data_IF_924290624905
#
_entry.id   IF_924290624905
#
_cell.length_a   1.000
_cell.length_b   1.000
_cell.length_c   1.000
_cell.angle_alpha   90.00
_cell.angle_beta   90.00
_cell.angle_gamma   90.00
#
_symmetry.space_group_name_H-M   'P 1'
#
loop_
_entity.id
_entity.type
_entity.pdbx_description
1 polymer ?
#
# COMPACT_ATOMS: atom_id res chain seq x y z
N UNK A 1 5.66 -13.48 5.64
CA UNK A 1 4.79 -12.19 4.67
C UNK A 1 4.28 -11.29 5.49
N UNK A 2 4.51 -10.08 5.34
CA UNK A 2 4.19 -8.73 6.00
C UNK A 2 4.01 -7.80 4.78
N UNK A 3 3.05 -7.50 4.77
CA UNK A 3 2.74 -6.38 3.76
C UNK A 3 2.60 -4.84 4.39
N UNK A 4 3.16 -3.89 3.86
CA UNK A 4 3.20 -2.50 4.65
C UNK A 4 2.85 -1.71 2.93
N UNK A 5 1.71 -0.51 3.78
CA UNK A 5 0.81 0.42 2.88
C UNK A 5 1.43 1.79 3.30
N UNK A 6 2.17 2.53 2.60
CA UNK A 6 2.23 3.94 2.89
C UNK A 6 1.35 4.73 2.12
N UNK A 7 0.60 6.06 2.46
CA UNK A 7 -0.20 6.64 1.85
C UNK A 7 1.03 7.67 1.08
N UNK A 8 0.19 7.87 -0.76
CA UNK A 8 1.34 8.43 -1.66
C UNK A 8 0.11 9.83 -1.42
N UNK A 9 -1.18 9.77 -1.66
CA UNK A 9 -2.15 10.68 -1.53
C UNK A 9 -2.90 10.37 -0.70
N UNK A 10 -3.24 11.36 0.46
CA UNK A 10 -4.55 11.31 1.09
C UNK A 10 -5.79 12.30 0.22
N UNK A 11 -6.93 12.25 0.73
CA UNK A 11 -7.60 12.76 0.60
C UNK A 11 -9.43 12.25 1.31
N UNK A 12 -10.05 13.10 1.50
CA UNK A 12 -11.42 12.99 2.56
C UNK A 12 -12.15 11.30 2.21
N UNK A 13 -12.35 11.05 0.99
CA UNK A 13 -13.15 9.99 0.70
C UNK A 13 -12.29 8.85 -0.22
N UNK A 14 -11.08 9.21 -0.64
CA UNK A 14 -10.25 8.33 -1.86
C UNK A 14 -8.63 8.60 -1.60
N UNK A 15 -8.28 7.62 -1.30
CA UNK A 15 -6.60 7.43 -0.85
C UNK A 15 -5.54 6.78 -1.86
N UNK A 16 -4.51 7.37 -2.83
CA UNK A 16 -3.75 6.78 -3.36
C UNK A 16 -2.46 6.07 -2.31
N UNK A 17 -2.48 4.64 -2.41
CA UNK A 17 -1.37 4.45 -1.74
C UNK A 17 -0.21 3.15 -2.40
N UNK A 18 0.90 3.20 -1.90
CA UNK A 18 2.30 2.48 -2.22
C UNK A 18 1.42 1.17 -1.30
N UNK A 19 2.23 0.16 -2.15
CA UNK A 19 2.29 -1.09 -1.63
C UNK A 19 3.44 -1.93 -1.40
N UNK A 20 4.19 -3.02 -0.32
CA UNK A 20 5.24 -3.83 -0.63
C UNK A 20 4.73 -4.78 0.24
N UNK A 21 5.39 -5.70 -0.12
CA UNK A 21 5.12 -7.46 0.13
C UNK A 21 6.16 -8.02 0.38
N UNK A 22 6.74 -8.61 1.60
CA UNK A 22 8.00 -9.11 1.51
C UNK A 22 7.51 -10.81 2.49
N UNK A 23 8.27 -11.71 1.82
CA UNK A 23 8.76 -13.08 2.08
C UNK A 23 9.65 -13.19 2.87
N UNK A 24 10.19 -13.81 3.85
CA UNK A 24 11.57 -13.88 4.62
C UNK A 24 12.59 -12.62 4.85
N UNK A 25 12.37 -11.31 4.74
CA UNK A 25 13.17 -10.32 4.86
C UNK A 25 13.01 -9.61 3.18
N UNK A 26 13.16 -10.64 1.89
CA UNK A 26 12.45 -10.20 0.75
C UNK A 26 11.63 -9.83 -0.05
N UNK A 27 12.29 -8.97 -1.01
CA UNK A 27 10.88 -8.60 -1.82
C UNK A 27 9.72 -8.97 -2.91
N UNK A 28 8.98 -9.44 -2.66
CA UNK A 28 8.40 -10.38 -3.37
C UNK A 28 7.40 -9.19 -4.20
N UNK A 29 7.03 -8.49 -3.95
CA UNK A 29 5.85 -7.33 -5.08
C UNK A 29 6.17 -5.89 -4.67
N UNK A 30 5.65 -5.19 -5.47
CA UNK A 30 5.09 -3.98 -4.82
C UNK A 30 4.15 -3.43 -6.17
N UNK A 31 3.37 -2.69 -5.35
CA UNK A 31 1.95 -2.40 -6.33
C UNK A 31 1.40 -0.71 -5.88
N UNK A 32 0.75 0.01 -6.97
CA UNK A 32 -0.10 0.95 -6.37
C UNK A 32 -1.85 0.56 -5.86
N UNK A 33 -2.00 1.24 -5.27
CA UNK A 33 -3.67 0.48 -4.61
C UNK A 33 -4.38 2.22 -4.55
N UNK A 34 -5.42 2.02 -4.81
CA UNK A 34 -6.78 2.99 -4.39
C UNK A 34 -7.76 2.49 -3.11
N UNK A 35 -7.56 2.79 -2.21
CA UNK A 35 -8.60 2.72 -1.11
C UNK A 35 -10.05 3.76 -0.60
N UNK A 36 -10.63 3.61 -0.68
CA UNK A 36 -12.00 4.23 -0.71
C UNK A 36 -12.19 4.05 1.42
N UNK A 37 -11.59 5.39 1.97
CA UNK A 37 -11.84 5.48 2.97
C UNK A 37 -13.63 6.34 3.27
N UNK A 38 -14.14 5.69 4.42
CA UNK A 38 -15.33 6.66 4.67
C UNK A 38 -15.88 6.34 6.63
#
# INVERSE_FOLDING_TARGET
LRFELAPLRTGSRIWKMGGTATVDGHLAAEAVLVATIG
#
